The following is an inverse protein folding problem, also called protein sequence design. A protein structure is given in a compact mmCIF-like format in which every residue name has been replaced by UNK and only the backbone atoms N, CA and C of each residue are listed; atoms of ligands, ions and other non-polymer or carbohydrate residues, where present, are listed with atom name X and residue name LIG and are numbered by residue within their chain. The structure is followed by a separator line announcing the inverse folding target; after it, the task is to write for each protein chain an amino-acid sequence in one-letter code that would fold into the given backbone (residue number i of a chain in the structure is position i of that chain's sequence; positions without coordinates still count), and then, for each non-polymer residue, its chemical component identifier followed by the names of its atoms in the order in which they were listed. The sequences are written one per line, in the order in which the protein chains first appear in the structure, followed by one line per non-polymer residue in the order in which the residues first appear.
data_IF_373820979432
#
_entry.id   IF_373820979432
#
_cell.length_a   1.000
_cell.length_b   1.000
_cell.length_c   1.000
_cell.angle_alpha   90.00
_cell.angle_beta   90.00
_cell.angle_gamma   90.00
#
_symmetry.space_group_name_H-M   'P 1'
#
loop_
_entity.id
_entity.type
_entity.pdbx_description
1 polymer ?
#
# COMPACT_ATOMS: atom_id res chain seq x y z
N UNK A 1 -0.35 9.42 17.36
CA UNK A 1 -1.32 10.52 17.32
C UNK A 1 -1.24 11.08 16.59
N UNK A 2 -2.09 11.11 15.56
CA UNK A 2 -2.39 12.15 14.35
C UNK A 2 -2.97 13.37 14.68
N UNK A 3 -2.83 13.96 13.83
CA UNK A 3 -3.78 15.69 13.91
C UNK A 3 -2.82 16.55 13.24
N UNK A 4 -3.61 17.72 13.64
CA UNK A 4 -3.04 19.45 13.40
C UNK A 4 -1.74 19.81 14.01
N UNK A 5 -1.01 19.92 14.01
CA UNK A 5 0.31 20.33 14.84
C UNK A 5 0.69 22.23 14.74
N UNK A 6 0.49 22.66 15.44
CA UNK A 6 0.71 24.44 15.14
C UNK A 6 2.37 24.59 15.44
N UNK A 7 2.90 25.16 14.82
CA UNK A 7 4.15 26.14 14.44
C UNK A 7 4.06 27.60 14.89
N UNK A 8 5.05 27.98 15.79
CA UNK A 8 4.91 29.09 16.27
C UNK A 8 6.34 29.73 16.65
N UNK A 9 6.20 31.56 16.29
CA UNK A 9 8.03 31.90 16.50
C UNK A 9 7.66 33.41 16.68
N UNK A 10 8.38 33.86 17.85
CA UNK A 10 8.58 35.08 18.44
C UNK A 10 9.91 35.62 18.00
N UNK A 11 10.31 36.71 17.90
CA UNK A 11 11.60 37.25 18.54
C UNK A 11 11.54 38.06 19.69
N UNK A 12 12.76 38.97 20.05
CA UNK A 12 13.11 39.74 21.03
C UNK A 12 14.19 40.45 21.03
N UNK A 13 13.77 41.73 20.64
CA UNK A 13 15.24 42.51 20.54
C UNK A 13 16.13 42.89 21.86
N UNK A 14 17.29 43.50 21.74
CA UNK A 14 17.98 43.84 22.54
C UNK A 14 17.57 44.94 23.79
N UNK A 15 16.56 45.87 23.22
CA UNK A 15 16.02 46.62 23.83
C UNK A 15 14.54 46.54 24.89
N UNK A 16 14.42 44.59 24.31
CA UNK A 16 13.41 44.30 24.94
C UNK A 16 12.05 44.34 24.63
N UNK A 17 11.71 44.55 23.16
CA UNK A 17 10.72 44.75 22.79
C UNK A 17 10.27 43.09 21.95
N UNK A 18 9.26 42.63 22.05
CA UNK A 18 8.51 41.36 21.74
C UNK A 18 7.59 41.48 20.40
N UNK A 19 7.95 40.53 19.38
CA UNK A 19 7.34 40.86 18.16
C UNK A 19 5.79 39.44 18.43
N UNK A 20 4.95 39.92 17.80
CA UNK A 20 3.83 38.91 17.10
C UNK A 20 4.13 38.19 16.88
N UNK A 21 3.26 36.90 17.27
CA UNK A 21 3.87 35.40 16.72
C UNK A 21 3.61 35.21 15.80
N UNK A 22 4.45 34.40 14.89
CA UNK A 22 3.79 34.16 13.29
C UNK A 22 3.31 32.71 13.58
N UNK A 23 2.57 32.61 12.82
CA UNK A 23 1.68 30.98 13.31
C UNK A 23 1.77 30.17 12.25
N UNK A 24 1.97 28.77 11.86
CA UNK A 24 1.50 28.08 10.50
C UNK A 24 1.08 25.96 11.63
N UNK A 25 -0.36 25.99 10.36
CA UNK A 25 -0.26 24.47 10.75
C UNK A 25 -0.33 23.69 9.58
N UNK A 26 0.67 22.65 10.48
CA UNK A 26 1.41 20.93 9.47
C UNK A 26 -0.02 19.92 10.38
N UNK A 27 -0.08 18.38 9.53
CA UNK A 27 -0.51 17.71 9.48
C UNK A 27 0.85 17.04 10.39
N UNK A 28 0.23 15.84 11.15
CA UNK A 28 0.94 14.33 11.77
C UNK A 28 0.13 13.66 11.47
N UNK A 29 0.32 12.98 10.20
CA UNK A 29 0.04 11.43 9.85
C UNK A 29 1.42 10.23 9.90
N UNK A 30 1.61 9.39 10.96
CA UNK A 30 2.19 8.76 10.91
C UNK A 30 1.68 6.96 11.10
N UNK A 31 0.58 6.93 11.13
CA UNK A 31 -0.40 5.79 11.13
C UNK A 31 0.54 4.94 9.68
N UNK A 32 0.66 4.04 9.82
CA UNK A 32 0.85 3.08 8.88
C UNK A 32 -0.01 2.09 8.46
N UNK A 33 -0.63 1.72 7.42
CA UNK A 33 -1.91 1.09 6.52
C UNK A 33 -2.10 -0.43 7.42
N UNK A 34 -2.59 -1.02 7.78
CA UNK A 34 -2.75 -2.31 7.79
C UNK A 34 -2.28 -3.09 6.86
N UNK A 35 -1.70 -4.57 7.12
CA UNK A 35 -1.38 -5.64 6.19
C UNK A 35 -2.74 -6.05 5.55
N UNK A 36 -2.36 -6.14 3.99
CA UNK A 36 -3.13 -7.15 3.19
C UNK A 36 -3.02 -8.44 3.35
N UNK A 37 -3.96 -8.70 2.78
CA UNK A 37 -4.09 -10.36 3.04
C UNK A 37 -4.19 -10.98 1.41
N UNK A 38 -3.54 -11.83 1.09
CA UNK A 38 -4.22 -12.91 0.36
C UNK A 38 -5.04 -14.18 0.44
N UNK A 39 -6.26 -14.35 -0.43
CA UNK A 39 -7.31 -15.43 -0.33
C UNK A 39 -6.83 -16.15 -0.75
N UNK A 40 -6.87 -17.38 0.02
CA UNK A 40 -6.38 -18.67 0.02
C UNK A 40 -7.54 -19.74 0.13
N UNK A 41 -7.38 -20.61 -0.86
CA UNK A 41 -6.29 -21.39 -1.69
C UNK A 41 -6.31 -20.44 -2.76
N UNK A 42 -4.73 -20.53 -3.29
CA UNK A 42 -4.66 -19.91 -4.74
C UNK A 42 -5.23 -21.39 -5.46
N UNK A 43 -5.55 -20.94 -6.95
CA UNK A 43 -5.74 -21.75 -7.70
C UNK A 43 -7.45 -23.26 -6.87
N UNK A 44 -8.12 -22.19 -5.93
CA UNK A 44 -8.72 -23.59 -5.54
C UNK A 44 -8.23 -24.06 -4.53
N UNK A 45 -7.17 -24.99 -4.68
CA UNK A 45 -6.62 -25.81 -3.83
C UNK A 45 -5.02 -25.53 -3.35
N UNK A 46 -4.62 -24.47 -3.77
CA UNK A 46 -3.19 -24.19 -3.37
C UNK A 46 -1.91 -24.75 -4.25
N UNK A 47 -2.46 -25.33 -5.45
CA UNK A 47 -1.85 -26.21 -6.51
C UNK A 47 -2.11 -25.39 -7.95
N UNK A 48 -0.74 -24.97 -8.30
CA UNK A 48 -0.86 -24.52 -9.88
C UNK A 48 -0.87 -25.79 -10.61
N UNK A 49 -1.71 -26.25 -11.11
CA UNK A 49 -0.96 -27.08 -12.52
C UNK A 49 -0.55 -26.74 -14.02
N UNK A 50 -0.52 -27.48 -14.96
CA UNK A 50 -0.39 -27.16 -16.34
C UNK A 50 -1.60 -26.44 -16.59
N UNK A 51 -2.63 -26.48 -16.25
CA UNK A 51 -4.14 -25.86 -17.21
C UNK A 51 -3.99 -24.89 -16.61
N UNK A 52 -3.21 -24.12 -15.50
CA UNK A 52 -3.86 -22.85 -14.68
C UNK A 52 -1.99 -21.70 -14.67
N UNK A 53 -1.13 -22.60 -15.20
CA UNK A 53 0.16 -22.07 -15.17
C UNK A 53 0.40 -20.67 -15.95
N UNK A 54 -0.24 -20.49 -16.79
CA UNK A 54 -0.61 -19.42 -17.78
C UNK A 54 -1.76 -18.15 -17.05
N UNK A 55 -2.10 -18.66 -16.24
CA UNK A 55 -3.52 -17.53 -15.88
C UNK A 55 -3.39 -17.86 -14.29
N UNK A 56 -2.57 -17.71 -13.36
CA UNK A 56 -2.57 -17.75 -12.36
C UNK A 56 -3.29 -16.37 -11.24
N UNK A 57 -4.32 -16.92 -11.21
CA UNK A 57 -5.26 -15.96 -10.06
C UNK A 57 -4.92 -15.15 -9.09
N UNK A 58 -4.78 -14.33 -8.48
CA UNK A 58 -4.28 -13.68 -7.12
C UNK A 58 -5.35 -12.87 -6.55
N UNK A 59 -5.68 -12.93 -5.17
CA UNK A 59 -6.74 -11.68 -4.76
C UNK A 59 -6.67 -11.73 -3.43
N UNK A 60 -7.07 -10.65 -2.83
CA UNK A 60 -7.13 -10.06 -1.27
C UNK A 60 -7.25 -9.09 -1.05
N UNK A 61 -7.44 -9.21 0.41
CA UNK A 61 -8.34 -8.11 1.08
C UNK A 61 -7.62 -7.19 2.08
N UNK A 62 -7.82 -6.41 2.52
CA UNK A 62 -7.22 -5.42 3.72
C UNK A 62 -6.52 -4.76 3.41
N UNK A 63 -6.72 -3.86 2.48
CA UNK A 63 -5.47 -2.57 1.71
C UNK A 63 -6.92 -1.84 2.53
N UNK A 64 -6.32 0.11 2.17
CA UNK A 64 -6.84 0.95 2.40
C UNK A 64 -7.59 0.84 1.07
N UNK A 65 -8.82 1.64 1.00
CA UNK A 65 -9.85 2.19 0.09
C UNK A 65 -9.21 3.10 -1.49
N UNK A 66 -8.88 2.60 -2.27
CA UNK A 66 -8.26 3.07 -3.86
C UNK A 66 -6.99 3.12 -3.61
N UNK A 67 -5.94 2.41 -2.65
CA UNK A 67 -4.86 2.26 -1.82
C UNK A 67 -3.99 1.19 -3.60
N UNK A 68 -2.90 1.19 -4.08
CA UNK A 68 -2.00 0.73 -4.62
C UNK A 68 -1.68 -0.56 -4.24
N UNK A 69 -2.11 -1.73 -5.33
CA UNK A 69 -1.55 -2.84 -4.18
C UNK A 69 -0.57 -3.61 -5.17
N UNK A 70 0.48 -3.68 -5.13
CA UNK A 70 1.59 -4.66 -5.83
C UNK A 70 1.83 -6.04 -5.08
N UNK A 71 1.67 -6.65 -6.41
CA UNK A 71 1.83 -8.46 -6.33
C UNK A 71 3.11 -8.97 -6.59
N UNK A 72 3.45 -9.35 -6.48
CA UNK A 72 4.70 -10.15 -6.57
C UNK A 72 4.74 -11.73 -6.88
N UNK A 73 5.28 -12.26 -7.66
CA UNK A 73 5.18 -13.70 -7.71
C UNK A 73 6.72 -13.78 -8.38
N UNK A 74 7.52 -15.15 -7.32
CA UNK A 74 9.05 -15.21 -7.53
C UNK A 74 8.79 -17.18 -7.17
N UNK A 75 9.85 -17.44 -8.03
CA UNK A 75 10.21 -19.03 -7.56
C UNK A 75 12.02 -18.77 -7.06
N UNK A 76 12.66 -17.63 -7.12
CA UNK A 76 13.99 -17.04 -6.40
C UNK A 76 14.83 -17.01 -8.05
N UNK A 77 14.43 -16.99 -9.12
CA UNK A 77 14.91 -17.54 -10.15
C UNK A 77 14.28 -15.86 -11.11
N UNK A 78 13.28 -16.16 -11.59
CA UNK A 78 12.24 -15.62 -11.51
C UNK A 78 11.63 -14.82 -10.68
N UNK A 79 10.52 -13.41 -11.63
CA UNK A 79 9.74 -13.22 -11.28
C UNK A 79 8.87 -11.96 -12.08
N UNK A 80 7.43 -11.84 -11.08
CA UNK A 80 6.93 -10.85 -12.09
C UNK A 80 5.74 -10.36 -11.16
N UNK A 81 5.99 -8.90 -11.72
CA UNK A 81 4.91 -8.11 -10.73
C UNK A 81 3.93 -7.64 -11.63
N UNK A 82 2.42 -6.90 -10.81
CA UNK A 82 1.46 -6.52 -11.21
C UNK A 82 0.87 -5.74 -10.25
N UNK A 83 0.25 -4.45 -10.75
CA UNK A 83 -0.28 -3.67 -9.68
C UNK A 83 -1.73 -3.44 -10.09
N UNK A 84 -2.37 -2.99 -9.08
CA UNK A 84 -3.92 -2.72 -9.05
C UNK A 84 -4.48 -2.24 -8.04
N UNK A 85 -5.72 -1.37 -8.19
CA UNK A 85 -5.92 -0.13 -6.84
C UNK A 85 -7.34 -1.18 -6.37
N UNK A 86 -6.94 -1.20 -5.17
CA UNK A 86 -7.74 -1.66 -4.10
C UNK A 86 -8.90 -1.26 -4.75
N UNK A 87 -10.28 -1.76 -3.98
CA UNK A 87 -11.88 -0.93 -3.79
C UNK A 87 -12.44 -0.67 -2.96
N UNK A 88 -13.20 0.56 -2.46
CA UNK A 88 -13.98 0.79 -1.61
C UNK A 88 -14.01 0.46 -0.10
N UNK A 89 -13.81 -1.39 -0.94
CA UNK A 89 -14.26 -2.02 0.39
C UNK A 89 -12.59 -2.52 0.90
N UNK A 90 -11.24 -1.99 0.26
CA UNK A 90 -10.26 -2.55 0.43
C UNK A 90 -10.02 -4.03 -0.31
N UNK A 91 -10.97 -4.72 -1.07
CA UNK A 91 -10.77 -5.88 -1.79
C UNK A 91 -9.87 -5.47 -3.20
N UNK A 92 -9.01 -6.03 -3.43
CA UNK A 92 -8.27 -5.88 -4.61
C UNK A 92 -8.38 -7.93 -5.46
N UNK A 93 -8.16 -7.97 -6.59
CA UNK A 93 -7.51 -8.88 -7.62
C UNK A 93 -6.88 -8.28 -8.66
N UNK A 94 -5.88 -9.04 -9.03
CA UNK A 94 -5.28 -9.50 -10.33
C UNK A 94 -6.41 -10.21 -11.76
N UNK A 95 -7.18 -10.20 -11.47
CA UNK A 95 -8.16 -10.28 -12.48
C UNK A 95 -8.18 -10.07 -14.05
N UNK A 96 -7.78 -10.22 -15.04
CA UNK A 96 -7.64 -9.89 -16.60
C UNK A 96 -6.26 -9.28 -15.94
N UNK A 97 -5.33 -9.34 -15.57
CA UNK A 97 -3.93 -9.46 -15.74
C UNK A 97 -2.65 -10.59 -14.77
N UNK A 98 -3.60 -11.77 -14.51
CA UNK A 98 -3.60 -13.23 -14.17
C UNK A 98 -1.45 -13.02 -14.63
N UNK A 99 -0.71 -14.06 -13.74
CA UNK A 99 0.29 -14.64 -13.58
C UNK A 99 0.44 -15.51 -14.46
N UNK A 100 1.27 -15.42 -15.49
CA UNK A 100 1.98 -16.39 -16.10
C UNK A 100 3.17 -16.99 -16.09
N UNK A 101 3.40 -18.05 -14.96
CA UNK A 101 4.41 -19.05 -14.44
C UNK A 101 4.99 -19.70 -15.38
N UNK A 102 4.38 -20.27 -16.29
CA UNK A 102 4.52 -21.46 -17.16
C UNK A 102 6.32 -21.73 -17.17
N UNK A 103 6.91 -20.34 -17.33
CA UNK A 103 8.48 -20.32 -17.17
C UNK A 103 9.54 -20.40 -15.97
N UNK A 104 8.62 -20.43 -14.43
CA UNK A 104 9.03 -20.17 -13.27
C UNK A 104 9.71 -22.02 -13.21
N UNK A 105 11.36 -21.41 -12.42
CA UNK A 105 11.54 -22.64 -11.97
C UNK A 105 12.87 -21.82 -11.31
#
# INVERSE_FOLDING_TARGET
NNGTLTVSATQTDDAGNTSTAATQTISLDNSAPSAVTITTPIETDGIVNAAEDADVLIAGTGAEADASVTITITDGANSSDQTVTADASGDWTISGSEFDVSAFN
#
